data_IF_544821058368
#
_entry.id   IF_544821058368
#
_cell.length_a   1.000
_cell.length_b   1.000
_cell.length_c   1.000
_cell.angle_alpha   90.00
_cell.angle_beta   90.00
_cell.angle_gamma   90.00
#
_symmetry.space_group_name_H-M   'P 1'
#
loop_
_entity.id
_entity.type
_entity.pdbx_description
1 polymer ?
#
# COMPACT_ATOMS: atom_id res chain seq x y z
N UNK A 1 -2.62 9.07 -18.92
CA UNK A 1 -3.79 10.36 -17.97
C UNK A 1 -3.74 11.50 -17.68
N UNK A 2 -3.83 12.68 -17.34
CA UNK A 2 -3.80 14.45 -16.94
C UNK A 2 -3.70 13.94 -15.52
N UNK A 3 -4.91 12.84 -14.80
CA UNK A 3 -5.45 12.41 -13.55
C UNK A 3 -5.80 11.53 -13.25
N UNK A 4 -4.88 10.84 -11.83
CA UNK A 4 -5.94 9.67 -11.40
C UNK A 4 -6.44 9.86 -10.38
N UNK A 5 -7.84 9.78 -9.97
CA UNK A 5 -8.46 9.61 -9.04
C UNK A 5 -7.98 9.05 -7.80
N UNK A 6 -7.86 7.29 -8.21
CA UNK A 6 -7.72 6.29 -7.59
C UNK A 6 -6.30 6.08 -7.39
N UNK A 7 -5.57 6.47 -7.18
CA UNK A 7 -4.05 6.59 -7.43
C UNK A 7 -3.42 6.07 -6.27
N UNK A 8 -4.28 6.22 -4.91
CA UNK A 8 -3.94 6.29 -3.40
C UNK A 8 -4.75 5.75 -2.85
N UNK A 9 -5.35 4.37 -3.55
CA UNK A 9 -6.38 3.68 -2.83
C UNK A 9 -6.05 2.24 -3.59
N UNK A 10 -5.87 1.06 -2.46
CA UNK A 10 -5.95 -0.57 -2.59
C UNK A 10 -6.78 -1.14 -3.03
N UNK A 11 -6.44 -2.24 -3.73
CA UNK A 11 -7.35 -2.74 -4.55
C UNK A 11 -8.85 -3.17 -3.56
N UNK A 12 -8.55 -3.92 -2.37
CA UNK A 12 -9.57 -4.48 -1.26
C UNK A 12 -10.32 -2.71 -1.21
N UNK A 13 -9.76 -1.70 -1.02
CA UNK A 13 -10.39 -0.27 -1.01
C UNK A 13 -11.78 0.37 -2.38
N UNK A 14 -11.08 -0.17 -3.30
CA UNK A 14 -11.67 0.26 -4.36
C UNK A 14 -12.90 -0.52 -4.93
N UNK A 15 -13.00 -1.72 -4.74
CA UNK A 15 -13.91 -3.05 -4.36
C UNK A 15 -14.76 -2.17 -2.64
N UNK A 16 -14.32 -2.06 -1.61
CA UNK A 16 -15.33 -1.82 -0.90
C UNK A 16 -16.11 -0.23 -1.35
N UNK A 17 -15.37 1.04 -1.51
CA UNK A 17 -16.05 1.95 -2.00
C UNK A 17 -16.69 1.70 -3.45
N UNK A 18 -16.64 0.92 -4.19
CA UNK A 18 -17.74 0.71 -5.35
C UNK A 18 -19.15 0.14 -4.91
N UNK A 19 -18.60 -0.70 -3.62
CA UNK A 19 -20.13 -1.51 -3.22
C UNK A 19 -20.99 -0.23 -2.31
N UNK A 20 -19.88 0.78 -1.29
CA UNK A 20 -20.92 1.53 -0.54
C UNK A 20 -21.39 2.66 -1.89
N UNK A 21 -20.71 3.22 -2.76
CA UNK A 21 -21.32 3.65 -4.31
C UNK A 21 -22.87 3.63 -4.50
N UNK A 22 -22.98 2.25 -4.68
CA UNK A 22 -24.38 1.86 -5.01
C UNK A 22 -25.14 1.92 -3.98
N UNK A 23 -24.69 1.89 -2.77
CA UNK A 23 -25.58 1.63 -1.47
C UNK A 23 -26.28 3.03 -1.07
N UNK A 24 -25.15 4.20 -0.98
CA UNK A 24 -24.89 5.61 -0.76
C UNK A 24 -24.20 6.27 -1.60
N UNK A 25 -24.97 7.38 -1.44
CA UNK A 25 -24.29 8.22 -2.22
C UNK A 25 -24.71 10.21 -1.23
N UNK A 26 -23.39 10.68 -1.17
CA UNK A 26 -23.68 12.32 -0.39
C UNK A 26 -24.83 12.77 -1.57
N UNK A 27 -25.30 14.10 -0.37
CA UNK A 27 -26.38 14.56 -1.20
C UNK A 27 -25.99 15.65 -2.27
N UNK A 28 -24.65 16.06 -1.74
CA UNK A 28 -24.02 16.76 -2.63
C UNK A 28 -23.45 16.75 -4.02
N UNK A 29 -23.54 15.27 -4.34
CA UNK A 29 -22.63 14.58 -5.83
C UNK A 29 -24.16 14.66 -6.39
N UNK A 30 -23.52 14.80 -8.03
CA UNK A 30 -23.90 14.92 -8.93
C UNK A 30 -24.12 13.74 -9.72
N UNK A 31 -23.98 13.13 -9.11
CA UNK A 31 -24.16 11.51 -10.06
C UNK A 31 -25.45 11.25 -9.45
N UNK A 32 -26.49 10.12 -10.33
CA UNK A 32 -27.20 9.44 -9.95
C UNK A 32 -27.44 9.23 -8.50
N UNK A 33 -28.89 9.02 -7.88
CA UNK A 33 -28.94 7.71 -7.53
C UNK A 33 -29.26 6.14 -7.61
N UNK A 34 -28.90 5.74 -6.58
CA UNK A 34 -29.25 4.16 -6.52
C UNK A 34 -27.82 3.40 -7.23
N UNK A 35 -27.71 1.90 -7.42
CA UNK A 35 -26.82 1.05 -8.35
C UNK A 35 -26.50 2.15 -9.65
N UNK A 36 -24.91 2.17 -9.63
CA UNK A 36 -24.38 3.29 -10.57
C UNK A 36 -23.51 1.72 -11.27
N UNK A 37 -22.84 1.10 -10.16
CA UNK A 37 -21.59 0.73 -11.18
C UNK A 37 -22.30 -1.00 -10.77
N UNK A 38 -21.91 -1.52 -11.94
CA UNK A 38 -23.03 -3.04 -12.36
C UNK A 38 -22.18 -4.20 -11.56
N UNK A 39 -22.79 -4.98 -10.55
CA UNK A 39 -22.83 -6.13 -10.24
C UNK A 39 -21.45 -6.89 -10.54
N UNK A 40 -21.31 -7.18 -11.72
CA UNK A 40 -20.14 -8.56 -12.65
C UNK A 40 -18.76 -7.55 -12.34
N UNK A 41 -18.84 -5.95 -11.98
CA UNK A 41 -17.53 -5.38 -12.53
C UNK A 41 -17.24 -5.76 -10.79
N UNK A 42 -18.00 -5.79 -9.56
CA UNK A 42 -17.37 -6.08 -8.56
C UNK A 42 -17.48 -7.49 -7.66
N UNK A 43 -17.95 -8.09 -8.88
CA UNK A 43 -18.06 -9.61 -8.13
C UNK A 43 -17.22 -11.01 -8.89
N UNK A 44 -16.75 -10.02 -9.93
CA UNK A 44 -15.40 -10.36 -10.30
C UNK A 44 -14.51 -10.67 -10.11
N UNK A 45 -14.07 -11.87 -10.02
CA UNK A 45 -12.86 -12.19 -9.83
C UNK A 45 -11.69 -11.25 -10.48
N UNK A 46 -10.86 -10.69 -9.61
CA UNK A 46 -9.74 -9.97 -9.86
C UNK A 46 -8.85 -10.08 -10.67
N UNK A 47 -8.83 -9.97 -12.02
CA UNK A 47 -7.86 -10.35 -13.32
C UNK A 47 -7.50 -9.13 -13.85
N UNK A 48 -6.12 -9.01 -13.89
CA UNK A 48 -5.50 -8.12 -15.26
C UNK A 48 -5.70 -8.85 -16.43
N UNK A 49 -6.77 -8.14 -17.36
CA UNK A 49 -7.23 -8.68 -18.44
C UNK A 49 -6.47 -7.55 -19.40
N UNK A 50 -5.15 -7.36 -19.37
CA UNK A 50 -4.20 -6.96 -20.37
C UNK A 50 -3.35 -7.44 -21.53
N UNK A 51 -3.88 -8.91 -21.46
CA UNK A 51 -3.50 -9.67 -22.71
C UNK A 51 -4.25 -11.17 -22.68
N UNK A 52 -4.98 -11.61 -23.93
CA UNK A 52 -5.37 -12.90 -23.93
C UNK A 52 -4.61 -14.27 -23.40
N UNK A 53 -4.80 -14.72 -22.51
CA UNK A 53 -3.85 -15.62 -21.66
C UNK A 53 -3.16 -15.42 -20.59
N UNK A 54 -2.94 -14.17 -20.09
CA UNK A 54 -2.34 -14.21 -18.84
C UNK A 54 -3.39 -14.10 -17.44
N UNK A 55 -3.21 -14.64 -16.70
CA UNK A 55 -4.03 -14.75 -15.04
C UNK A 55 -2.87 -14.19 -14.23
N UNK A 56 -3.39 -12.86 -13.28
CA UNK A 56 -2.65 -12.43 -12.70
C UNK A 56 -2.47 -12.94 -11.52
N UNK A 57 -3.08 -14.20 -11.31
CA UNK A 57 -3.00 -15.30 -10.31
C UNK A 57 -1.68 -15.75 -10.49
N UNK A 58 -0.69 -15.72 -11.33
CA UNK A 58 0.42 -16.75 -11.79
C UNK A 58 1.39 -16.13 -10.95
N UNK A 59 1.61 -14.99 -10.45
CA UNK A 59 2.18 -13.82 -9.96
C UNK A 59 2.46 -12.89 -9.04
N UNK A 60 0.46 -12.75 -8.58
CA UNK A 60 0.99 -11.89 -7.60
C UNK A 60 0.11 -12.43 -6.26
N UNK A 61 0.12 -12.45 -5.02
CA UNK A 61 -0.89 -13.44 -4.07
C UNK A 61 -1.83 -12.05 -4.20
N UNK A 62 -2.77 -13.42 -3.73
CA UNK A 62 -4.50 -12.40 -3.28
C UNK A 62 -4.55 -11.16 -2.94
N UNK A 63 -5.61 -9.89 -3.58
CA UNK A 63 -5.53 -8.49 -3.06
C UNK A 63 -6.10 -8.41 -1.03
N UNK A 64 -6.40 -9.36 -1.22
CA UNK A 64 -6.24 -8.68 0.40
C UNK A 64 -4.88 -9.24 1.19
N UNK A 65 -3.74 -10.03 1.14
CA UNK A 65 -2.88 -10.49 1.53
C UNK A 65 -1.51 -8.94 0.53
N UNK A 66 -1.98 -8.98 -0.56
CA UNK A 66 -1.23 -8.05 -1.20
C UNK A 66 -1.05 -6.77 -0.77
N UNK A 67 -2.70 -6.41 -0.42
CA UNK A 67 -3.13 -4.64 -0.44
C UNK A 67 -2.47 -4.35 1.58
N UNK A 68 -2.55 -5.62 2.49
CA UNK A 68 -1.90 -6.01 3.61
C UNK A 68 -0.23 -5.67 3.69
N UNK A 69 0.13 -6.33 2.99
CA UNK A 69 1.70 -6.26 3.23
C UNK A 69 2.00 -5.11 2.83
N UNK A 70 1.25 -4.69 1.05
CA UNK A 70 1.48 -2.89 0.77
C UNK A 70 1.38 -2.33 1.93
N UNK A 71 0.92 -1.85 2.56
CA UNK A 71 0.27 -1.16 3.90
C UNK A 71 1.70 -1.21 4.86
N UNK A 72 2.04 -2.14 5.21
CA UNK A 72 3.06 -2.38 6.34
C UNK A 72 4.22 -2.08 5.45
N UNK A 73 4.74 -2.35 4.23
CA UNK A 73 5.75 -1.61 3.70
C UNK A 73 5.60 -0.11 3.36
N UNK A 74 4.38 0.37 3.01
CA UNK A 74 4.60 1.55 2.60
C UNK A 74 3.95 2.35 3.02
N UNK A 75 3.22 2.45 4.11
CA UNK A 75 2.46 3.17 5.13
C UNK A 75 3.01 3.36 6.27
N UNK A 76 3.04 2.40 7.24
CA UNK A 76 4.17 1.79 8.27
C UNK A 76 5.83 1.82 8.32
N UNK A 77 5.80 1.91 6.75
CA UNK A 77 7.43 1.43 6.73
C UNK A 77 7.99 0.26 8.00
N UNK A 78 7.68 -0.50 7.78
CA UNK A 78 7.80 -1.99 8.67
C UNK A 78 9.45 -2.95 7.82
N UNK A 79 10.03 -3.22 8.79
CA UNK A 79 10.93 -4.22 7.99
C UNK A 79 10.48 -5.17 7.89
N UNK A 80 11.39 -6.11 6.69
CA UNK A 80 10.53 -7.75 6.13
C UNK A 80 10.46 -8.56 7.37
N UNK A 81 11.15 -7.94 7.93
CA UNK A 81 11.46 -8.99 9.30
C UNK A 81 10.25 -9.16 10.14
N UNK A 82 9.65 -7.58 10.30
CA UNK A 82 8.69 -7.40 11.15
C UNK A 82 7.09 -7.94 9.96
N UNK A 83 6.96 -7.79 8.99
CA UNK A 83 5.88 -8.16 8.30
C UNK A 83 5.93 -10.04 8.45
N UNK A 84 6.93 -10.62 8.55
CA UNK A 84 6.80 -11.83 8.45
C UNK A 84 6.47 -12.37 9.83
N UNK A 85 6.95 -11.67 10.82
CA UNK A 85 6.40 -11.73 12.42
C UNK A 85 5.33 -11.65 12.14
N UNK A 86 4.46 -11.24 11.78
CA UNK A 86 3.19 -10.58 11.71
C UNK A 86 1.99 -11.70 10.90
N UNK A 87 2.83 -12.91 10.63
CA UNK A 87 1.95 -14.40 10.05
C UNK A 87 2.30 -14.06 8.45
N UNK A 88 2.55 -13.30 8.14
CA UNK A 88 2.99 -13.17 6.45
C UNK A 88 4.07 -14.29 5.90
N UNK A 89 4.01 -15.07 5.17
CA UNK A 89 4.76 -15.83 4.33
C UNK A 89 6.24 -15.13 3.47
N UNK A 90 6.81 -15.32 4.14
CA UNK A 90 8.51 -15.02 3.99
C UNK A 90 8.88 -14.61 2.26
N UNK A 91 8.81 -15.60 1.92
CA UNK A 91 8.76 -15.72 0.20
C UNK A 91 7.99 -14.86 -0.67
N UNK A 92 6.71 -15.03 -0.57
CA UNK A 92 5.65 -13.72 -0.64
C UNK A 92 5.71 -12.48 -0.09
N UNK A 93 6.35 -11.42 1.08
CA UNK A 93 6.78 -10.97 1.30
C UNK A 93 8.22 -10.26 0.81
N UNK A 94 9.14 -10.93 0.30
CA UNK A 94 10.19 -10.43 -0.57
C UNK A 94 10.01 -10.38 -1.47
N UNK A 95 9.15 -11.35 -2.19
CA UNK A 95 8.78 -11.17 -3.66
C UNK A 95 7.90 -10.02 -3.93
N UNK A 96 7.32 -9.37 -3.41
CA UNK A 96 5.92 -8.45 -3.03
C UNK A 96 7.35 -6.79 -2.72
N UNK A 97 8.13 -6.76 -1.64
CA UNK A 97 9.11 -5.96 -1.78
C UNK A 97 10.05 -5.73 -3.21
N UNK A 98 10.66 -6.43 -3.74
CA UNK A 98 11.33 -6.62 -5.16
C UNK A 98 9.87 -5.74 -5.89
N UNK A 99 8.72 -6.60 -6.29
CA UNK A 99 8.25 -5.87 -7.11
C UNK A 99 7.73 -4.52 -6.78
N UNK A 100 7.70 -4.20 -5.47
CA UNK A 100 7.52 -2.84 -4.89
C UNK A 100 8.64 -2.02 -5.85
N UNK A 101 9.86 -2.54 -5.35
CA UNK A 101 10.90 -1.78 -5.70
C UNK A 101 11.26 -1.79 -6.53
N UNK A 102 10.85 -2.49 -7.69
CA UNK A 102 11.08 -2.39 -9.51
C UNK A 102 10.35 -1.76 -10.10
N UNK A 103 9.27 -1.02 -9.93
CA UNK A 103 7.93 -0.44 -10.04
C UNK A 103 8.53 1.15 -9.89
N UNK A 104 9.38 1.45 -9.29
CA UNK A 104 9.25 2.85 -8.47
C UNK A 104 9.79 3.89 -10.38
N UNK A 105 10.15 3.42 -11.13
CA UNK A 105 10.44 4.31 -12.62
C UNK A 105 8.84 4.26 -13.30
N UNK A 106 8.27 3.03 -13.07
CA UNK A 106 6.60 3.59 -13.31
C UNK A 106 5.70 4.83 -12.70
N UNK A 107 6.06 4.73 -11.46
CA UNK A 107 5.37 5.43 -10.62
C UNK A 107 5.77 6.83 -10.39
N UNK A 108 7.10 7.31 -10.92
CA UNK A 108 7.52 8.58 -11.33
C UNK A 108 6.99 9.11 -12.47
N UNK A 109 6.51 7.95 -13.72
CA UNK A 109 5.49 8.70 -14.54
C UNK A 109 4.04 8.46 -14.47
N UNK A 110 3.59 8.44 -13.47
CA UNK A 110 2.30 8.36 -13.29
C UNK A 110 1.54 9.61 -13.04
N UNK A 111 0.55 9.91 -13.44
CA UNK A 111 0.12 11.69 -13.31
C UNK A 111 -0.07 11.75 -11.78
N UNK A 112 -0.44 12.49 -11.36
CA UNK A 112 -1.05 13.33 -10.30
C UNK A 112 -2.37 12.60 -9.92
N UNK A 113 -2.21 12.51 -8.47
CA UNK A 113 -3.77 12.03 -7.87
C UNK A 113 -4.16 12.34 -6.59
N UNK A 114 -5.29 12.02 -5.92
CA UNK A 114 -5.33 12.62 -4.80
C UNK A 114 -4.72 11.68 -3.78
N UNK A 115 -4.66 12.30 -3.04
CA UNK A 115 -3.52 11.40 -1.44
C UNK A 115 -4.84 11.11 -0.23
N UNK A 116 -4.90 10.04 0.25
CA UNK A 116 -6.04 9.93 1.05
C UNK A 116 -5.07 8.87 2.25
N UNK A 117 -4.13 8.14 1.65
CA UNK A 117 -3.83 7.38 2.60
C UNK A 117 -2.71 8.56 3.76
N UNK A 118 -1.84 8.19 4.54
CA UNK A 118 -0.96 8.77 6.00
C UNK A 118 0.42 8.72 4.80
N UNK A 119 1.18 8.11 4.07
CA UNK A 119 2.33 8.20 3.36
C UNK A 119 1.74 7.67 1.73
N UNK A 120 1.86 8.29 1.20
CA UNK A 120 1.54 8.57 -0.69
C UNK A 120 2.78 7.65 -1.51
N UNK A 121 2.50 7.66 -2.70
CA UNK A 121 3.62 7.29 -3.35
C UNK A 121 3.32 8.80 -4.04
N UNK A 122 5.06 9.46 -4.18
CA UNK A 122 4.94 10.22 -4.56
C UNK A 122 5.84 11.73 -3.56
N UNK A 123 5.57 12.56 -2.96
CA UNK A 123 6.02 13.40 -2.56
C UNK A 123 6.61 12.69 -1.16
N UNK A 124 5.90 12.09 -0.41
CA UNK A 124 6.17 11.68 1.05
C UNK A 124 7.08 10.43 1.06
N UNK A 125 7.04 9.71 0.04
CA UNK A 125 8.18 8.45 -0.51
C UNK A 125 8.98 8.43 -1.88
N UNK A 126 9.83 8.88 -1.63
CA UNK A 126 11.00 9.35 -2.50
C UNK A 126 11.99 8.61 -2.30
N UNK A 127 11.67 7.10 -3.22
CA UNK A 127 13.06 6.17 -3.40
C UNK A 127 13.74 6.49 -4.93
N UNK A 128 14.92 6.13 -4.88
CA UNK A 128 15.62 6.11 -6.50
C UNK A 128 15.30 5.24 -6.88
N UNK A 129 15.37 5.71 -8.23
CA UNK A 129 14.65 4.39 -9.67
C UNK A 129 16.02 3.64 -8.97
N UNK A 130 17.52 3.45 -9.45
CA UNK A 130 18.45 2.89 -9.56
C UNK A 130 18.86 2.89 -7.92
N UNK A 131 18.20 1.69 -7.74
CA UNK A 131 18.42 1.00 -6.11
C UNK A 131 18.41 0.06 -6.27
N UNK A 132 19.41 -0.77 -5.73
CA UNK A 132 20.34 -1.95 -5.32
C UNK A 132 19.83 -2.27 -4.04
N UNK A 133 19.34 -1.82 -3.05
CA UNK A 133 18.98 -2.08 -1.32
C UNK A 133 18.15 -3.09 -1.21
N UNK A 134 18.26 -3.79 -0.67
CA UNK A 134 17.36 -5.55 -0.46
C UNK A 134 17.59 -5.66 0.46
N UNK A 135 16.22 -5.68 1.76
CA UNK A 135 15.77 -5.94 2.50
C UNK A 135 15.81 -7.47 3.07
N UNK A 136 17.05 -8.34 3.49
CA UNK A 136 16.89 -9.55 3.54
C UNK A 136 15.67 -10.61 4.13
N UNK A 137 14.79 -9.31 5.07
CA UNK A 137 14.57 -9.63 6.53
C UNK A 137 14.87 -10.83 7.15
N UNK A 138 16.02 -10.18 7.36
CA UNK A 138 16.66 -10.43 8.28
C UNK A 138 16.42 -9.81 9.92
N UNK A 139 16.09 -10.81 11.16
CA UNK A 139 15.41 -10.45 12.13
C UNK A 139 16.06 -8.75 12.79
N UNK A 140 15.49 -7.68 13.16
CA UNK A 140 15.69 -6.32 13.57
C UNK A 140 16.54 -6.86 14.74
N UNK A 141 17.91 -6.54 14.83
CA UNK A 141 18.95 -6.81 16.12
C UNK A 141 17.83 -6.05 17.55
N UNK A 142 18.34 -6.36 18.16
CA UNK A 142 17.67 -6.12 19.66
C UNK A 142 18.18 -4.88 20.14
N UNK A 143 17.98 -2.90 20.42
CA UNK A 143 18.70 -2.61 21.14
C UNK A 143 19.64 -2.80 22.12
N UNK A 144 21.08 -2.32 22.31
CA UNK A 144 21.72 -2.61 23.11
C UNK A 144 21.33 -2.13 24.34
N UNK A 145 21.21 -2.28 24.86
CA UNK A 145 20.68 -1.30 26.14
C UNK A 145 22.09 -0.89 26.99
N UNK A 146 23.23 -1.64 26.80
CA UNK A 146 24.18 -0.98 27.28
C UNK A 146 24.83 0.27 26.31
N UNK A 147 24.17 0.39 25.42
CA UNK A 147 24.43 1.68 24.65
C UNK A 147 23.67 2.94 25.16
N UNK A 148 22.95 2.63 25.68
CA UNK A 148 21.80 3.28 26.21
C UNK A 148 22.47 4.38 27.78
N UNK A 149 23.71 5.30 27.35
CA UNK A 149 24.64 5.73 28.78
C UNK A 149 23.87 6.99 28.55
N UNK A 150 22.94 7.22 29.35
CA UNK A 150 22.05 8.43 29.86
C UNK A 150 21.14 8.89 30.36
N UNK A 151 21.42 9.23 32.06
CA UNK A 151 19.97 9.65 32.96
C UNK A 151 19.17 10.10 32.45
N UNK A 152 17.68 9.35 32.47
CA UNK A 152 16.48 9.43 31.80
C UNK A 152 16.15 11.58 31.93
N UNK A 153 16.10 12.17 31.01
CA UNK A 153 16.00 13.23 30.88
C UNK A 153 15.07 13.90 31.73
N UNK A 154 15.05 14.09 32.38
CA UNK A 154 13.58 14.80 33.58
C UNK A 154 13.32 16.07 32.58
N UNK A 155 11.95 15.76 31.44
CA UNK A 155 11.24 16.43 30.76
C UNK A 155 10.31 17.37 31.66
N UNK A 156 10.91 18.50 32.26
CA UNK A 156 9.55 19.30 32.82
C UNK A 156 9.49 19.94 32.08
N UNK A 157 7.47 19.16 31.74
CA UNK A 157 6.99 19.46 30.58
C UNK A 157 6.68 21.21 31.44
N UNK A 158 6.66 22.43 30.55
CA UNK A 158 5.96 23.72 31.08
C UNK A 158 4.49 23.57 30.83
N UNK A 159 3.89 23.62 31.60
CA UNK A 159 2.23 23.71 31.11
C UNK A 159 2.34 24.99 30.88
N UNK A 160 1.52 25.45 29.89
CA UNK A 160 1.18 27.01 29.51
C UNK A 160 -0.17 27.25 29.18
#
# INVERSE_FOLDING_TARGET
GGFNPIKDLYKTEVFRISKLRNEWKPDWALGPGGRVIPEHVITKAPSAELRENQKDQDSLPPYDMLDAILERLVEREEPVAKIVEAGFDRDTVLRVDRMLNLAEYKRRQAAPGVKVTLRNFGRDRRYPITNRFRDPGTPVPKPDPSLVSGTPAKSEAFDF
#
